data_IF_443517588055
#
_entry.id   IF_443517588055
#
_cell.length_a   1.000
_cell.length_b   1.000
_cell.length_c   1.000
_cell.angle_alpha   90.00
_cell.angle_beta   90.00
_cell.angle_gamma   90.00
#
_symmetry.space_group_name_H-M   'P 1'
#
loop_
_entity.id
_entity.type
_entity.pdbx_description
1 polymer ?
#
# COMPACT_ATOMS: atom_id res chain seq x y z
N UNK A 1 11.52 7.71 14.90
CA UNK A 1 10.67 7.03 14.74
C UNK A 1 10.32 6.67 13.56
N UNK A 2 11.35 5.41 13.50
CA UNK A 2 11.37 4.90 11.79
C UNK A 2 11.38 3.08 11.69
N UNK A 3 10.85 2.83 12.84
CA UNK A 3 11.10 1.34 13.15
C UNK A 3 9.77 0.83 12.56
N UNK A 4 8.66 1.01 12.41
CA UNK A 4 7.75 0.01 12.02
C UNK A 4 7.67 -0.59 10.41
N UNK A 5 8.43 0.32 9.89
CA UNK A 5 8.13 0.13 8.03
C UNK A 5 9.46 -0.77 7.72
N UNK A 6 10.71 -1.01 8.65
CA UNK A 6 11.62 -1.98 8.51
C UNK A 6 11.20 -3.07 8.90
N UNK A 7 10.28 -3.56 8.87
CA UNK A 7 9.88 -5.06 9.14
C UNK A 7 10.22 -5.57 7.68
N UNK A 8 11.57 -6.74 7.77
CA UNK A 8 11.56 -7.62 7.20
C UNK A 8 10.43 -8.73 7.56
N UNK A 9 9.47 -8.50 6.97
CA UNK A 9 8.17 -9.10 6.45
C UNK A 9 8.37 -10.64 6.22
N UNK A 10 9.15 -11.52 6.48
CA UNK A 10 8.82 -12.59 6.35
C UNK A 10 7.57 -13.21 6.01
N UNK A 11 7.42 -13.48 5.04
CA UNK A 11 5.88 -14.16 4.23
C UNK A 11 5.08 -14.81 4.98
N UNK A 12 5.61 -15.08 6.44
CA UNK A 12 4.22 -16.13 7.20
C UNK A 12 3.50 -15.57 7.76
N UNK A 13 2.67 -15.01 7.09
CA UNK A 13 1.14 -15.40 7.38
C UNK A 13 -0.36 -14.70 6.61
N UNK A 14 -1.02 -15.91 6.26
CA UNK A 14 -2.35 -14.70 5.71
C UNK A 14 -3.25 -14.47 6.29
N UNK A 15 -2.43 -13.18 6.86
CA UNK A 15 -3.72 -12.56 7.82
C UNK A 15 -4.81 -11.41 7.06
N UNK A 16 -5.34 -11.85 7.64
CA UNK A 16 -7.03 -11.42 6.65
C UNK A 16 -6.98 -9.94 5.84
N UNK A 17 -6.79 -10.20 4.67
CA UNK A 17 -6.59 -8.81 4.03
C UNK A 17 -7.67 -7.56 4.01
N UNK A 18 -7.95 -6.85 4.93
CA UNK A 18 -9.60 -6.34 4.82
C UNK A 18 -9.57 -5.70 3.23
N UNK A 19 -10.63 -5.99 2.89
CA UNK A 19 -11.53 -5.23 1.62
C UNK A 19 -11.40 -4.14 1.06
N UNK A 20 -10.32 -3.30 1.31
CA UNK A 20 -10.53 -2.24 0.74
C UNK A 20 -11.08 -1.50 0.39
N UNK A 21 -11.42 -1.92 -0.60
CA UNK A 21 -12.58 -1.27 -1.76
C UNK A 21 -14.07 -0.82 -0.68
N UNK A 22 -14.16 -1.44 0.33
CA UNK A 22 -15.32 -1.19 1.12
C UNK A 22 -14.92 0.05 2.25
N UNK A 23 -13.73 0.28 2.33
CA UNK A 23 -13.11 1.60 3.32
C UNK A 23 -13.68 2.64 2.68
N UNK A 24 -13.81 3.55 3.72
CA UNK A 24 -14.72 5.24 3.39
C UNK A 24 -13.07 6.01 2.53
N UNK A 25 -12.99 6.29 1.57
CA UNK A 25 -11.97 7.32 0.48
C UNK A 25 -11.29 8.57 1.59
N UNK A 26 -11.87 9.16 2.38
CA UNK A 26 -10.81 9.55 3.03
C UNK A 26 -10.22 8.90 4.40
N UNK A 27 -10.60 7.44 4.87
CA UNK A 27 -9.89 6.63 5.78
C UNK A 27 -8.56 6.10 5.24
N UNK A 28 -9.19 5.37 3.83
CA UNK A 28 -8.43 5.01 2.71
C UNK A 28 -6.83 5.84 2.86
N UNK A 29 -7.65 7.30 2.12
CA UNK A 29 -6.11 8.47 2.25
C UNK A 29 -5.59 8.24 3.36
N UNK A 30 -5.98 9.10 4.25
CA UNK A 30 -5.26 9.21 6.32
C UNK A 30 -4.19 7.55 6.44
N UNK A 31 -4.98 6.42 5.78
CA UNK A 31 -4.10 5.14 6.08
C UNK A 31 -2.94 5.38 5.15
N UNK A 32 -3.34 5.46 3.62
CA UNK A 32 -2.04 5.81 2.15
C UNK A 32 -1.58 6.85 3.02
N UNK A 33 -1.37 8.00 3.58
CA UNK A 33 -0.40 8.82 3.86
C UNK A 33 0.41 8.51 4.95
N UNK A 34 0.53 7.80 5.89
CA UNK A 34 1.34 6.95 7.44
C UNK A 34 2.66 6.27 6.39
N UNK A 35 2.09 6.25 4.97
CA UNK A 35 2.84 5.01 4.24
C UNK A 35 4.40 5.68 4.24
N UNK A 36 5.19 4.67 3.97
CA UNK A 36 7.07 5.46 3.25
C UNK A 36 6.54 5.29 2.03
N UNK A 37 7.30 6.54 1.68
CA UNK A 37 7.01 7.07 0.08
C UNK A 37 7.14 6.54 -1.02
N UNK A 38 7.91 5.44 -0.99
CA UNK A 38 8.37 4.24 -1.73
C UNK A 38 6.99 3.24 -1.72
N UNK A 39 6.00 3.84 -1.11
CA UNK A 39 4.63 2.22 -1.05
C UNK A 39 3.77 3.44 -1.35
N UNK A 40 3.68 4.62 -0.42
CA UNK A 40 2.30 5.82 -0.79
C UNK A 40 2.33 6.03 -1.87
N UNK A 41 3.35 6.64 -2.81
CA UNK A 41 3.27 6.43 -4.38
C UNK A 41 2.33 5.96 -5.20
N UNK A 42 2.92 4.32 -4.78
CA UNK A 42 1.94 3.26 -5.50
C UNK A 42 0.50 2.83 -4.71
N UNK A 43 0.49 3.27 -3.38
CA UNK A 43 -0.80 3.12 -3.52
C UNK A 43 -1.99 4.05 -3.77
N UNK A 44 -1.24 5.50 -3.59
CA UNK A 44 -2.28 6.47 -4.09
C UNK A 44 -2.65 6.27 -5.59
N UNK A 45 -1.07 6.19 -6.47
CA UNK A 45 -1.87 5.94 -7.66
C UNK A 45 -3.10 4.82 -8.03
N UNK A 46 -2.75 3.61 -7.37
CA UNK A 46 -3.66 2.22 -8.10
C UNK A 46 -4.93 2.40 -6.89
N UNK A 47 -4.46 2.60 -5.41
CA UNK A 47 -5.93 2.42 -4.91
C UNK A 47 -6.83 3.55 -4.81
N UNK A 48 -6.08 5.00 -4.62
CA UNK A 48 -6.83 6.04 -4.46
C UNK A 48 -7.22 6.82 -6.02
N UNK A 49 -6.55 7.35 -6.80
CA UNK A 49 -6.91 7.54 -7.78
C UNK A 49 -7.16 6.54 -8.63
N UNK A 50 -7.17 4.89 -8.63
CA UNK A 50 -8.07 4.45 -9.68
C UNK A 50 -6.58 3.79 -10.87
N UNK A 51 -5.68 4.47 -11.05
CA UNK A 51 -5.22 4.74 -12.33
C UNK A 51 -4.70 3.06 -12.55
N UNK A 52 -4.29 2.76 -13.78
CA UNK A 52 -3.59 1.53 -13.96
C UNK A 52 -2.44 0.95 -13.43
N UNK A 53 -1.85 -0.03 -13.57
CA UNK A 53 -0.42 -0.29 -13.29
C UNK A 53 0.51 -0.15 -13.99
N UNK A 54 0.01 0.04 -15.41
CA UNK A 54 1.15 0.80 -16.45
C UNK A 54 1.47 2.15 -16.44
N UNK A 55 0.38 2.94 -15.83
CA UNK A 55 0.31 4.38 -15.86
C UNK A 55 0.85 4.83 -14.32
N UNK A 56 0.93 3.79 -13.41
CA UNK A 56 1.46 4.01 -12.04
C UNK A 56 3.33 3.35 -11.76
N UNK A 57 3.18 2.56 -12.97
CA UNK A 57 4.88 2.13 -12.78
C UNK A 57 5.34 2.70 -13.90
N UNK A 58 5.02 3.05 -15.14
CA UNK A 58 6.09 4.05 -15.68
C UNK A 58 6.23 5.28 -14.88
N UNK A 59 5.04 5.86 -14.63
CA UNK A 59 5.00 7.36 -13.60
C UNK A 59 6.12 7.46 -12.69
N UNK A 60 6.41 6.27 -11.96
CA UNK A 60 7.39 6.24 -11.15
C UNK A 60 8.51 5.39 -11.48
N UNK A 61 8.70 4.95 -13.18
CA UNK A 61 9.79 4.73 -13.96
C UNK A 61 10.47 3.57 -12.63
N UNK A 62 9.42 2.68 -12.50
CA UNK A 62 9.39 1.42 -11.78
C UNK A 62 8.70 -0.12 -12.58
N UNK A 63 10.06 -1.31 -12.85
CA UNK A 63 9.31 -2.20 -12.86
C UNK A 63 7.82 -2.85 -12.24
N UNK A 64 6.91 -3.04 -13.54
CA UNK A 64 5.28 -3.64 -12.98
C UNK A 64 5.72 -4.48 -11.88
N UNK A 65 6.68 -5.43 -12.05
CA UNK A 65 6.85 -6.57 -10.77
C UNK A 65 7.34 -6.02 -9.78
N UNK A 66 8.17 -4.73 -9.56
CA UNK A 66 8.24 -3.97 -8.72
C UNK A 66 7.02 -2.97 -8.04
N UNK A 67 6.17 -2.75 -8.98
CA UNK A 67 5.36 -2.07 -8.81
C UNK A 67 3.80 -3.17 -7.62
N UNK A 68 4.15 -4.23 -8.59
CA UNK A 68 3.14 -5.40 -7.51
C UNK A 68 3.86 -5.79 -6.44
N UNK A 69 4.77 -5.94 -6.10
CA UNK A 69 5.56 -6.33 -4.94
C UNK A 69 5.18 -5.01 -3.62
N UNK A 70 5.23 -3.98 -4.02
CA UNK A 70 5.37 -2.47 -3.08
C UNK A 70 3.88 -2.26 -3.15
N UNK A 71 2.98 -2.29 -3.78
CA UNK A 71 1.39 -2.75 -3.88
C UNK A 71 0.88 -3.65 -2.87
N UNK A 72 1.40 -4.94 -2.97
CA UNK A 72 1.19 -5.65 -1.48
C UNK A 72 1.43 -5.64 -0.26
N UNK A 73 2.43 -5.12 -0.42
CA UNK A 73 2.95 -4.74 0.82
C UNK A 73 2.26 -3.45 1.94
N UNK A 74 1.86 -2.09 0.49
CA UNK A 74 0.85 -1.34 1.36
C UNK A 74 -0.28 -1.68 1.63
N UNK A 75 -1.07 -2.54 0.93
CA UNK A 75 -1.92 -3.11 1.36
C UNK A 75 -2.43 -3.51 2.69
N UNK A 76 -1.21 -4.52 3.30
CA UNK A 76 -0.89 -5.36 4.54
C UNK A 76 -0.20 -4.07 5.14
N UNK A 77 0.21 -2.60 5.16
CA UNK A 77 0.48 -1.87 6.17
C UNK A 77 -0.86 -1.14 6.36
N UNK A 78 -1.45 -0.76 5.14
CA UNK A 78 -2.83 -0.32 5.41
C UNK A 78 -4.41 -0.91 6.18
N UNK A 79 -4.05 -2.61 6.04
CA UNK A 79 -4.83 -3.36 6.95
C UNK A 79 -4.48 -3.30 8.11
N UNK A 80 -2.81 -3.09 8.07
CA UNK A 80 -2.65 -3.83 9.91
C UNK A 80 -2.79 -1.96 10.42
N UNK A 81 -2.79 -1.35 10.21
CA UNK A 81 -3.12 0.68 10.34
C UNK A 81 -4.53 0.73 10.40
N UNK A 82 -5.62 0.08 9.72
CA UNK A 82 -6.91 0.19 10.18
C UNK A 82 -7.39 -0.84 11.40
N UNK A 83 -6.94 -1.91 11.10
CA UNK A 83 -7.06 -2.58 12.59
C UNK A 83 -7.01 -2.53 13.66
N UNK A 84 -5.40 -1.76 14.07
CA UNK A 84 -5.10 -1.10 14.96
C UNK A 84 -5.67 0.37 15.52
N UNK A 85 -6.99 0.53 14.52
CA UNK A 85 -7.58 1.63 15.37
C UNK A 85 -8.64 1.52 15.91
#
# INVERSE_FOLDING_TARGET
MSDFFDLDISFEDDGEKLDLSKIPAKDLLAAIETLPDSLREVAMGVLYQKRTFSDVSQALAIRQSELVTRLHRAQLAISMHLMRR
#
